data_IF_464026542760
#
_entry.id   IF_464026542760
#
_cell.length_a   1.000
_cell.length_b   1.000
_cell.length_c   1.000
_cell.angle_alpha   90.00
_cell.angle_beta   90.00
_cell.angle_gamma   90.00
#
_symmetry.space_group_name_H-M   'P 1'
#
loop_
_entity.id
_entity.type
_entity.pdbx_description
1 polymer ?
#
# COMPACT_ATOMS: atom_id res chain seq x y z
N UNK A 1 -13.56 48.37 50.05
CA UNK A 1 -13.93 46.95 49.56
C UNK A 1 -14.13 45.86 50.55
N UNK A 2 -15.61 45.16 50.18
CA UNK A 2 -16.26 44.24 51.49
C UNK A 2 -15.00 43.04 51.80
N UNK A 3 -14.67 42.66 52.42
CA UNK A 3 -13.64 41.34 52.91
C UNK A 3 -14.16 40.03 52.34
N UNK A 4 -15.45 40.29 52.22
CA UNK A 4 -16.10 38.90 51.37
C UNK A 4 -16.61 38.83 49.99
N UNK A 5 -16.06 40.45 49.31
CA UNK A 5 -16.31 40.07 48.21
C UNK A 5 -14.97 39.97 47.45
N UNK A 6 -13.45 40.17 48.50
CA UNK A 6 -12.10 38.98 47.98
C UNK A 6 -11.94 38.46 47.99
N UNK A 7 -12.36 37.25 49.36
CA UNK A 7 -12.32 36.13 49.56
C UNK A 7 -13.12 35.04 48.30
N UNK A 8 -14.41 35.87 47.70
CA UNK A 8 -14.66 35.15 46.57
C UNK A 8 -14.08 35.52 45.25
N UNK A 9 -13.69 36.84 44.94
CA UNK A 9 -12.69 36.90 43.80
C UNK A 9 -11.40 35.82 43.82
N UNK A 10 -10.76 35.58 44.76
CA UNK A 10 -9.75 35.03 44.92
C UNK A 10 -10.24 33.03 45.28
N UNK A 11 -11.51 32.87 45.45
CA UNK A 11 -11.74 31.10 45.53
C UNK A 11 -11.86 31.45 43.54
N UNK A 12 -12.51 32.54 42.96
CA UNK A 12 -12.76 32.18 41.28
C UNK A 12 -11.75 32.02 40.94
N UNK A 13 -10.63 33.07 41.03
CA UNK A 13 -9.30 32.37 40.61
C UNK A 13 -9.20 31.48 40.43
N UNK A 14 -8.56 30.63 41.84
CA UNK A 14 -8.34 29.91 42.07
C UNK A 14 -8.81 28.36 40.95
N UNK A 15 -10.37 29.01 40.89
CA UNK A 15 -11.24 27.74 40.32
C UNK A 15 -10.98 28.01 38.81
N UNK A 16 -10.89 29.21 37.68
CA UNK A 16 -10.64 29.39 37.08
C UNK A 16 -9.03 29.23 36.69
N UNK A 17 -7.93 29.15 37.82
CA UNK A 17 -6.47 28.46 36.93
C UNK A 17 -6.99 27.19 36.93
N UNK A 18 -7.81 26.65 37.63
CA UNK A 18 -7.97 24.76 37.56
C UNK A 18 -8.41 24.46 36.15
N UNK A 19 -9.33 25.45 35.90
CA UNK A 19 -10.09 25.06 34.23
C UNK A 19 -9.25 25.16 33.59
N UNK A 20 -8.17 26.25 33.64
CA UNK A 20 -7.36 26.53 32.53
C UNK A 20 -6.18 25.45 32.45
N UNK A 21 -5.95 24.52 33.61
CA UNK A 21 -4.95 23.75 33.28
C UNK A 21 -6.02 22.65 32.86
N UNK A 22 -6.85 22.01 33.61
CA UNK A 22 -7.73 21.20 32.83
C UNK A 22 -7.97 21.35 31.17
N UNK A 23 -8.28 22.64 30.81
CA UNK A 23 -8.33 22.74 29.20
C UNK A 23 -7.29 22.63 28.35
N UNK A 24 -5.59 22.65 28.94
CA UNK A 24 -4.50 22.50 28.48
C UNK A 24 -4.34 20.88 28.45
N UNK A 25 -4.78 20.41 29.64
CA UNK A 25 -4.30 19.17 29.13
C UNK A 25 -5.18 18.00 28.16
N UNK A 26 -6.79 18.45 28.23
CA UNK A 26 -7.41 18.05 27.20
C UNK A 26 -7.05 18.53 25.98
N UNK A 27 -6.19 19.69 25.81
CA UNK A 27 -5.76 20.01 24.39
C UNK A 27 -4.79 19.40 24.28
N UNK A 28 -3.34 19.47 25.07
CA UNK A 28 -2.88 18.54 24.84
C UNK A 28 -2.75 16.93 24.08
N UNK A 29 -3.63 16.24 24.82
CA UNK A 29 -4.15 14.57 24.76
C UNK A 29 -5.08 14.87 23.24
N UNK A 30 -5.71 15.71 23.23
CA UNK A 30 -6.70 15.63 21.69
C UNK A 30 -5.33 15.52 20.49
N UNK A 31 -4.07 16.74 20.63
CA UNK A 31 -3.21 17.14 20.12
C UNK A 31 -2.59 15.50 19.74
N UNK A 32 -2.12 14.77 20.66
CA UNK A 32 -1.57 13.86 20.55
C UNK A 32 -2.10 12.48 19.46
N UNK A 33 -3.58 12.72 19.94
CA UNK A 33 -4.29 11.61 19.27
C UNK A 33 -4.54 12.09 17.65
N UNK A 34 -4.85 12.94 17.56
CA UNK A 34 -5.43 14.00 16.14
C UNK A 34 -3.77 13.25 15.49
N UNK A 35 -2.53 13.43 16.12
CA UNK A 35 -0.73 13.27 15.27
C UNK A 35 -1.00 11.59 15.01
N UNK A 36 -1.34 10.65 16.18
CA UNK A 36 -1.53 9.45 15.88
C UNK A 36 -2.40 9.52 14.73
N UNK A 37 -3.31 9.50 14.88
CA UNK A 37 -4.53 8.97 14.02
C UNK A 37 -3.98 9.41 12.63
N UNK A 38 -3.17 10.98 12.39
CA UNK A 38 -2.58 11.17 10.93
C UNK A 38 -1.37 10.13 10.66
N UNK A 39 -1.00 9.89 11.71
CA UNK A 39 0.07 8.84 11.20
C UNK A 39 -0.33 7.06 10.50
N UNK A 40 -1.83 6.84 11.39
CA UNK A 40 -2.27 5.45 11.48
C UNK A 40 -2.75 5.57 9.90
N UNK A 41 -3.13 6.73 9.49
CA UNK A 41 -3.98 6.86 7.84
C UNK A 41 -2.50 6.20 6.80
N UNK A 42 -1.96 7.83 7.11
CA UNK A 42 -0.40 7.67 6.38
C UNK A 42 -0.50 5.91 6.20
N UNK A 43 -0.39 5.16 7.28
CA UNK A 43 0.13 3.85 7.02
C UNK A 43 -0.53 3.17 6.25
N UNK A 44 -2.15 3.18 6.40
CA UNK A 44 -2.99 2.77 6.13
C UNK A 44 -2.91 2.36 4.48
N UNK A 45 -2.89 4.19 3.85
CA UNK A 45 -2.70 4.15 2.47
C UNK A 45 -1.80 3.89 2.00
N UNK A 46 -0.72 3.71 2.55
CA UNK A 46 1.08 2.77 2.04
C UNK A 46 0.72 1.91 1.81
N UNK A 47 -0.41 0.80 2.81
CA UNK A 47 -0.52 -0.44 2.99
C UNK A 47 -1.44 -0.80 1.36
N UNK A 48 -2.56 -0.19 1.43
CA UNK A 48 -3.37 -0.08 0.23
C UNK A 48 -2.94 0.49 -1.06
N UNK A 49 -1.53 0.66 -1.12
CA UNK A 49 -0.65 1.46 -2.52
C UNK A 49 0.15 -0.35 -2.76
N UNK A 50 0.45 -0.68 -1.35
CA UNK A 50 0.93 -2.06 -1.72
C UNK A 50 -0.06 -3.18 -1.83
N UNK A 51 -1.03 -3.06 -1.33
CA UNK A 51 -2.08 -4.96 -1.70
C UNK A 51 -2.70 -4.35 -2.91
N UNK A 52 -2.57 -3.22 -3.83
CA UNK A 52 -3.08 -2.67 -5.09
C UNK A 52 -2.92 -3.88 -5.86
N UNK A 53 -4.42 -4.67 -7.01
CA UNK A 53 -3.70 -5.63 -7.62
C UNK A 53 -3.38 -4.57 -9.04
N UNK A 54 -2.25 -5.25 -9.78
CA UNK A 54 -1.79 -5.00 -10.88
C UNK A 54 -2.00 -5.68 -11.65
N UNK A 55 -1.95 -5.68 -13.49
CA UNK A 55 -1.51 -6.31 -14.64
C UNK A 55 0.29 -6.27 -14.66
N UNK A 56 0.95 -7.16 -14.86
CA UNK A 56 2.11 -7.50 -15.60
C UNK A 56 2.22 -6.98 -17.17
N UNK A 57 3.13 -6.33 -17.55
CA UNK A 57 2.90 -6.07 -19.18
C UNK A 57 4.01 -7.66 -19.35
N UNK A 58 4.40 -7.75 -19.06
CA UNK A 58 5.83 -9.15 -19.66
C UNK A 58 4.23 -10.27 -19.61
N UNK A 59 4.59 -10.83 -18.26
CA UNK A 59 3.48 -12.27 -18.36
C UNK A 59 1.93 -12.47 -17.92
N UNK A 60 1.37 -10.95 -18.26
CA UNK A 60 -0.24 -10.69 -18.04
C UNK A 60 -0.57 -11.25 -16.94
N UNK A 61 -0.32 -11.64 -15.61
CA UNK A 61 -0.15 -11.93 -14.60
C UNK A 61 -1.07 -10.99 -13.74
N UNK A 62 -1.77 -11.05 -13.33
CA UNK A 62 -1.84 -9.91 -11.78
C UNK A 62 -0.68 -10.24 -10.81
N UNK A 63 -0.55 -9.33 -10.15
CA UNK A 63 0.18 -9.12 -9.18
C UNK A 63 0.14 -7.66 -7.57
N UNK A 64 0.54 -7.97 -6.73
CA UNK A 64 0.78 -6.67 -5.98
C UNK A 64 1.82 -6.56 -5.42
N UNK A 65 2.50 -4.96 -5.05
CA UNK A 65 3.43 -4.69 -4.68
C UNK A 65 4.19 -5.65 -3.83
N UNK A 66 3.61 -5.98 -2.29
CA UNK A 66 3.77 -6.66 -1.27
C UNK A 66 4.46 -7.79 -1.72
N UNK A 67 4.02 -8.41 -2.70
CA UNK A 67 4.54 -9.96 -3.12
C UNK A 67 5.28 -9.89 -3.95
N UNK A 68 5.83 -8.98 -5.13
CA UNK A 68 6.37 -8.81 -6.31
C UNK A 68 7.84 -8.80 -6.22
N UNK A 69 8.30 -9.96 -6.04
CA UNK A 69 10.14 -9.75 -5.66
C UNK A 69 11.21 -10.49 -6.87
N UNK A 70 12.38 -10.05 -6.83
CA UNK A 70 13.07 -10.64 -7.41
C UNK A 70 13.24 -11.32 -8.42
N UNK A 71 12.06 -12.71 -8.26
CA UNK A 71 12.24 -13.46 -8.74
C UNK A 71 10.59 -13.93 -9.07
N UNK A 72 9.63 -12.98 -8.99
CA UNK A 72 8.53 -13.06 -9.19
C UNK A 72 8.11 -13.51 -10.78
N UNK A 73 8.52 -12.66 -11.88
CA UNK A 73 8.06 -12.58 -13.29
C UNK A 73 8.87 -13.67 -14.31
N UNK A 74 7.88 -14.38 -14.59
CA UNK A 74 8.41 -15.96 -16.04
C UNK A 74 7.04 -15.58 -16.63
N UNK A 75 8.02 -15.67 -18.22
CA UNK A 75 6.99 -16.04 -19.24
C UNK A 75 7.84 -16.57 -20.57
N UNK A 76 6.80 -16.80 -21.09
CA UNK A 76 7.37 -17.00 -22.76
C UNK A 76 6.87 -16.39 -23.59
N UNK A 77 8.25 -15.10 -24.01
CA UNK A 77 7.72 -13.71 -24.56
C UNK A 77 8.11 -14.44 -26.24
N UNK A 78 7.55 -15.56 -26.59
CA UNK A 78 7.17 -16.02 -27.82
C UNK A 78 5.46 -16.55 -27.86
N UNK A 79 5.42 -16.85 -28.53
CA UNK A 79 3.56 -17.36 -29.41
C UNK A 79 3.67 -19.23 -29.49
N UNK A 80 2.27 -19.87 -29.15
CA UNK A 80 2.77 -20.65 -29.16
C UNK A 80 1.96 -20.86 -30.74
N UNK A 81 2.60 -21.55 -31.38
CA UNK A 81 2.18 -21.67 -32.60
C UNK A 81 2.55 -23.10 -33.38
N UNK A 82 2.09 -23.45 -34.38
CA UNK A 82 2.10 -24.65 -35.34
C UNK A 82 3.56 -24.35 -35.98
N UNK A 83 4.02 -25.52 -36.47
CA UNK A 83 5.55 -26.02 -36.52
C UNK A 83 5.22 -26.23 -38.38
N UNK A 84 6.65 -25.83 -38.96
CA UNK A 84 6.25 -25.33 -40.34
C UNK A 84 6.21 -27.19 -41.29
N UNK A 85 6.01 -28.02 -40.66
CA UNK A 85 5.55 -29.04 -41.61
C UNK A 85 4.01 -29.53 -40.83
N UNK A 86 3.26 -29.96 -41.43
CA UNK A 86 1.73 -30.63 -41.14
C UNK A 86 1.58 -31.39 -39.61
N UNK A 87 2.91 -32.39 -39.66
CA UNK A 87 2.23 -33.42 -38.47
C UNK A 87 3.67 -33.28 -37.46
N UNK A 88 4.25 -31.82 -37.50
CA UNK A 88 5.13 -31.36 -36.16
C UNK A 88 4.40 -30.94 -35.18
N UNK A 89 2.92 -30.46 -35.17
CA UNK A 89 2.35 -30.12 -34.29
C UNK A 89 2.70 -28.78 -33.62
N UNK A 90 2.43 -28.09 -32.66
CA UNK A 90 2.84 -26.52 -32.19
C UNK A 90 3.70 -26.75 -30.78
N UNK A 91 4.25 -25.35 -31.29
CA UNK A 91 5.79 -25.22 -30.02
C UNK A 91 5.73 -23.68 -29.79
N UNK A 92 6.23 -23.44 -28.66
CA UNK A 92 6.45 -22.39 -28.30
C UNK A 92 7.57 -21.73 -29.24
N UNK A 93 7.31 -20.44 -29.92
CA UNK A 93 8.57 -19.95 -30.94
C UNK A 93 9.53 -19.30 -29.81
N UNK A 94 9.50 -19.17 -28.64
CA UNK A 94 10.59 -19.10 -27.86
C UNK A 94 11.31 -19.66 -27.33
N UNK A 95 11.08 -20.78 -27.42
CA UNK A 95 12.04 -22.02 -26.33
C UNK A 95 12.28 -23.28 -27.20
N UNK A 96 10.80 -23.34 -28.25
CA UNK A 96 10.62 -24.68 -29.39
C UNK A 96 10.27 -25.59 -28.18
N UNK A 97 9.83 -25.68 -27.41
CA UNK A 97 9.04 -26.45 -26.41
C UNK A 97 7.36 -27.06 -27.01
N UNK A 98 7.23 -28.15 -26.37
CA UNK A 98 5.72 -28.88 -27.26
C UNK A 98 4.68 -28.54 -26.80
N UNK A 99 4.65 -28.52 -25.50
CA UNK A 99 3.82 -28.29 -24.62
C UNK A 99 3.61 -26.95 -24.25
N UNK A 100 1.81 -26.55 -24.32
CA UNK A 100 0.93 -25.69 -24.20
C UNK A 100 1.42 -24.58 -22.30
N UNK A 101 1.77 -25.88 -21.51
CA UNK A 101 1.75 -25.84 -20.37
C UNK A 101 3.26 -26.01 -19.31
N UNK A 102 4.02 -25.77 -20.84
CA UNK A 102 5.47 -25.82 -20.40
C UNK A 102 5.78 -24.41 -19.57
N UNK A 103 6.54 -24.79 -18.76
CA UNK A 103 7.55 -23.69 -17.82
C UNK A 103 7.93 -22.49 -18.53
N UNK A 104 7.60 -21.44 -18.41
CA UNK A 104 7.93 -20.14 -19.08
C UNK A 104 9.49 -20.38 -19.26
N UNK A 105 9.82 -19.61 -20.51
CA UNK A 105 11.52 -19.52 -20.78
C UNK A 105 12.09 -18.58 -20.51
N UNK A 106 11.48 -17.68 -20.10
CA UNK A 106 12.07 -16.25 -19.86
C UNK A 106 12.06 -15.57 -18.52
N UNK A 107 13.19 -15.28 -17.79
CA UNK A 107 12.65 -14.33 -16.13
C UNK A 107 13.07 -13.09 -16.34
N UNK A 108 12.27 -11.78 -15.74
CA UNK A 108 11.85 -10.30 -15.84
C UNK A 108 12.06 -10.10 -14.92
N UNK A 109 12.40 -11.10 -13.80
CA UNK A 109 12.80 -10.57 -12.06
C UNK A 109 11.34 -10.51 -11.42
N UNK A 110 11.71 -8.65 -11.47
CA UNK A 110 10.27 -8.04 -10.92
C UNK A 110 9.25 -7.99 -11.66
N UNK A 111 7.68 -8.23 -11.50
CA UNK A 111 6.40 -7.80 -12.75
C UNK A 111 6.62 -6.27 -12.43
N UNK A 112 6.31 -5.89 -13.70
CA UNK A 112 6.68 -4.96 -14.01
C UNK A 112 4.97 -4.42 -14.83
N UNK A 113 4.16 -3.18 -13.90
CA UNK A 113 2.81 -2.46 -14.13
C UNK A 113 2.86 -2.26 -15.85
N UNK A 114 1.61 -3.33 -16.20
CA UNK A 114 1.08 -1.96 -17.55
C UNK A 114 0.74 -0.76 -17.31
N UNK A 115 0.92 0.24 -18.21
CA UNK A 115 0.15 1.40 -18.00
C UNK A 115 -1.20 1.44 -19.10
N UNK A 116 -2.56 2.30 -18.83
CA UNK A 116 -3.06 1.81 -19.45
C UNK A 116 -2.78 3.00 -20.02
N UNK A 117 -2.86 2.97 -21.77
CA UNK A 117 -2.75 4.50 -22.26
C UNK A 117 -4.18 4.91 -22.23
#
# INVERSE_FOLDING_TARGET
MNRSSSERIEELAAENAKLQGQLLDVHSDFLKKVQSDALRREVEDEMDVLKKPRVCKHCHESFTLEKNNAQSCTFHPGRYLPRQYPLEGYSWSCCCKRDISSRPCKFAGRHVERETL
#
